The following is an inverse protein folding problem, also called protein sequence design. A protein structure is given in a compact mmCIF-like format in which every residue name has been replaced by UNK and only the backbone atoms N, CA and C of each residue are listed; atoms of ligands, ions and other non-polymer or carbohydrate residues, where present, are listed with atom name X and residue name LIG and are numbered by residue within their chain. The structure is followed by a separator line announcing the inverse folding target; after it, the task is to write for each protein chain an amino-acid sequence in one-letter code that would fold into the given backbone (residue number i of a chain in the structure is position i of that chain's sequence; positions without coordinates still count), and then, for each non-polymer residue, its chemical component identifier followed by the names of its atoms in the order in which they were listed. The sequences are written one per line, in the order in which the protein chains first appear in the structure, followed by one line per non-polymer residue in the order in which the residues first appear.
data_IF_351523344724
#
_entry.id   IF_351523344724
#
_cell.length_a   1.000
_cell.length_b   1.000
_cell.length_c   1.000
_cell.angle_alpha   90.00
_cell.angle_beta   90.00
_cell.angle_gamma   90.00
#
_symmetry.space_group_name_H-M   'P 1'
#
loop_
_entity.id
_entity.type
_entity.pdbx_description
1 polymer ?
#
# COMPACT_ATOMS: atom_id res chain seq x y z
N UNK A 1 -15.54 -2.31 -1.39
CA UNK A 1 -14.92 -1.66 -0.96
C UNK A 1 -13.50 -1.90 -1.74
N UNK A 2 -13.32 -1.44 -2.91
CA UNK A 2 -11.58 -1.89 -3.32
C UNK A 2 -11.17 -0.70 -3.01
N UNK A 3 -9.93 -1.97 -2.22
CA UNK A 3 -8.65 -1.54 -1.54
C UNK A 3 -7.57 -1.78 -2.66
N UNK A 4 -6.85 -0.58 -2.24
CA UNK A 4 -5.76 -1.18 -3.42
C UNK A 4 -4.48 -2.27 -2.46
N UNK A 5 -4.91 -3.37 -3.92
CA UNK A 5 -3.79 -4.72 -3.42
C UNK A 5 -2.94 -4.91 -4.11
N UNK A 6 -2.49 -3.52 -4.61
CA UNK A 6 -0.85 -3.77 -5.65
C UNK A 6 -0.28 -2.30 -5.63
N UNK A 7 0.87 -1.98 -5.78
CA UNK A 7 2.01 -1.43 -5.16
C UNK A 7 3.21 -1.57 -6.27
N UNK A 8 3.66 -0.12 -6.58
CA UNK A 8 4.99 -0.33 -7.25
C UNK A 8 6.12 -0.25 -6.28
N UNK A 9 6.99 -1.32 -6.28
CA UNK A 9 8.21 -1.08 -5.56
C UNK A 9 9.17 -1.71 -6.56
N UNK A 10 10.52 -0.77 -6.59
CA UNK A 10 11.96 -0.62 -7.39
C UNK A 10 11.33 -1.04 -8.76
N UNK A 11 10.29 -0.10 -9.05
CA UNK A 11 10.10 -0.11 -10.70
C UNK A 11 8.68 -1.60 -11.06
N UNK A 12 8.69 -2.41 -9.98
CA UNK A 12 7.95 -3.50 -10.10
C UNK A 12 6.62 -3.51 -9.37
N UNK A 13 5.32 -4.01 -10.44
CA UNK A 13 3.84 -3.80 -9.52
C UNK A 13 3.84 -5.08 -8.53
N UNK A 14 3.70 -5.22 -7.29
CA UNK A 14 3.64 -6.27 -6.61
C UNK A 14 2.48 -6.16 -6.06
N UNK A 15 1.59 -7.59 -5.77
CA UNK A 15 0.20 -7.56 -4.41
C UNK A 15 1.27 -7.20 -3.47
N UNK A 16 -0.15 -6.87 -2.58
CA UNK A 16 -0.04 -6.64 -1.23
C UNK A 16 0.40 -7.76 -0.42
N UNK A 17 0.02 -8.97 -0.70
CA UNK A 17 0.65 -10.13 -0.08
C UNK A 17 1.77 -9.95 -0.30
N UNK A 18 2.64 -9.42 -0.92
CA UNK A 18 3.97 -9.76 -1.15
C UNK A 18 5.16 -8.71 -0.95
N UNK A 19 4.15 -7.19 -0.68
CA UNK A 19 4.89 -6.48 0.14
C UNK A 19 4.85 -6.96 1.25
N UNK A 20 4.05 -7.37 1.90
CA UNK A 20 3.13 -7.55 3.45
C UNK A 20 4.68 -9.20 3.74
N UNK A 21 4.73 -10.19 2.50
CA UNK A 21 6.06 -11.20 2.93
C UNK A 21 7.28 -10.24 2.83
N UNK A 22 7.78 -9.08 2.29
CA UNK A 22 8.53 -8.56 2.04
C UNK A 22 9.14 -7.48 3.26
N UNK A 23 8.26 -7.05 3.45
CA UNK A 23 7.72 -6.54 5.07
C UNK A 23 7.88 -7.15 6.42
N UNK A 24 7.81 -7.91 6.36
CA UNK A 24 7.28 -9.07 7.26
C UNK A 24 9.12 -9.93 7.26
N UNK A 25 9.87 -9.94 6.53
CA UNK A 25 10.61 -11.04 6.04
C UNK A 25 11.78 -9.62 6.64
N UNK A 26 11.85 -8.41 6.60
CA UNK A 26 12.66 -7.52 6.81
C UNK A 26 13.07 -7.10 7.81
N UNK A 27 13.76 -6.52 8.72
CA UNK A 27 14.00 -6.08 10.27
C UNK A 27 12.91 -4.43 9.93
N UNK A 28 12.77 -4.06 11.31
CA UNK A 28 12.74 -2.66 11.32
C UNK A 28 13.29 -1.43 11.14
N UNK A 29 14.83 -2.05 10.86
CA UNK A 29 16.00 -0.91 9.92
C UNK A 29 15.46 -1.01 8.40
N UNK A 30 15.80 -2.60 8.07
CA UNK A 30 14.98 -2.54 6.15
C UNK A 30 13.39 -1.68 6.23
N UNK A 31 13.03 -1.98 7.05
CA UNK A 31 11.45 -1.92 6.84
C UNK A 31 11.52 -0.26 6.63
N UNK A 32 11.84 1.02 7.34
CA UNK A 32 12.32 2.22 6.83
C UNK A 32 12.81 2.80 5.48
N UNK A 33 13.61 1.33 4.42
CA UNK A 33 14.53 1.44 3.38
C UNK A 33 13.34 1.29 2.55
N UNK A 34 12.30 0.41 2.63
CA UNK A 34 11.22 -0.21 1.66
C UNK A 34 10.54 1.15 1.46
N UNK A 35 10.98 1.88 0.21
CA UNK A 35 10.06 2.62 -0.87
C UNK A 35 8.94 2.13 -1.75
N UNK A 36 7.47 1.76 -1.02
CA UNK A 36 6.23 1.57 -1.85
C UNK A 36 5.74 2.61 -2.75
N UNK A 37 5.49 2.35 -3.66
CA UNK A 37 5.07 3.68 -3.96
C UNK A 37 3.61 2.74 -4.57
N UNK A 38 2.89 4.11 -4.65
CA UNK A 38 1.75 3.83 -5.78
C UNK A 38 1.87 3.89 -7.45
N UNK A 39 1.51 2.83 -7.79
CA UNK A 39 1.36 2.66 -9.40
C UNK A 39 0.93 3.72 -9.88
N UNK A 40 -0.38 4.45 -9.10
CA UNK A 40 -1.00 5.62 -9.90
C UNK A 40 -0.68 7.00 -9.67
N UNK A 41 -0.01 6.93 -8.88
CA UNK A 41 0.31 8.26 -8.59
C UNK A 41 1.52 8.99 -8.34
N UNK A 42 2.42 7.19 -8.07
CA UNK A 42 3.94 7.80 -7.70
C UNK A 42 4.28 8.31 -6.53
N UNK A 43 3.46 8.42 -5.33
CA UNK A 43 2.72 8.48 -4.10
C UNK A 43 3.72 7.03 -3.24
N UNK A 44 4.31 7.29 -2.36
CA UNK A 44 4.85 6.41 -0.87
C UNK A 44 3.91 6.06 -0.20
N UNK A 45 3.34 5.18 -0.17
CA UNK A 45 2.11 3.84 0.58
C UNK A 45 3.10 2.98 1.25
N UNK A 46 2.03 2.68 2.51
CA UNK A 46 2.33 1.69 3.24
C UNK A 46 1.65 0.36 3.49
N UNK A 47 2.23 -0.61 3.05
CA UNK A 47 1.61 -2.08 3.44
C UNK A 47 0.85 -2.52 4.73
N UNK A 48 -0.71 -2.47 4.48
CA UNK A 48 -1.40 -2.85 6.16
C UNK A 48 -1.53 -4.17 6.28
N UNK A 49 -1.55 -4.83 7.25
CA UNK A 49 -1.72 -6.16 7.62
C UNK A 49 -3.62 -6.15 7.28
N UNK A 50 -3.79 -7.86 6.50
CA UNK A 50 -5.35 -8.05 7.02
C UNK A 50 -5.59 -7.89 8.13
N UNK A 51 -6.66 -7.13 9.15
CA UNK A 51 -7.49 -7.57 9.67
C UNK A 51 -8.24 -8.18 9.83
N UNK A 52 -9.51 -8.59 11.10
CA UNK A 52 -10.22 -9.80 10.92
C UNK A 52 -11.71 -9.13 10.28
N UNK A 53 -11.57 -8.32 10.16
CA UNK A 53 -12.86 -7.73 9.08
C UNK A 53 -12.32 -7.01 7.86
N UNK A 54 -10.67 -6.66 7.36
CA UNK A 54 -10.68 -6.13 6.14
C UNK A 54 -9.35 -6.95 6.16
N UNK A 55 -9.29 -7.27 4.38
CA UNK A 55 -7.77 -7.85 3.24
C UNK A 55 -6.76 -7.16 3.80
N UNK A 56 -5.73 -7.49 3.41
CA UNK A 56 -4.89 -6.94 3.27
C UNK A 56 -4.79 -5.79 2.13
N UNK A 57 -4.05 -4.30 2.78
CA UNK A 57 -3.88 -3.25 1.95
C UNK A 57 -2.85 -2.12 2.02
N UNK A 58 -3.04 -1.58 1.10
CA UNK A 58 -2.17 -0.86 0.64
C UNK A 58 -2.60 1.30 1.44
N UNK A 59 -1.95 1.81 2.39
CA UNK A 59 -2.66 3.34 2.67
C UNK A 59 -1.69 4.51 2.42
N UNK A 60 -2.04 5.61 1.65
CA UNK A 60 -0.76 6.05 1.29
C UNK A 60 -0.76 6.63 2.38
N UNK A 61 1.20 7.53 2.98
CA UNK A 61 1.40 7.60 4.05
C UNK A 61 1.36 9.19 3.63
N UNK A 62 0.85 10.30 2.85
CA UNK A 62 0.57 11.16 2.84
C UNK A 62 -0.89 11.30 2.02
N UNK A 63 -1.92 11.78 3.07
CA UNK A 63 -3.08 11.96 2.51
C UNK A 63 -3.07 12.49 1.16
N UNK A 64 -3.22 12.00 -0.15
CA UNK A 64 -3.39 12.17 -1.20
C UNK A 64 -5.08 12.38 -1.73
N UNK A 65 -6.41 13.40 -1.97
CA UNK A 65 -7.03 13.40 -2.33
C UNK A 65 -7.15 13.64 -3.42
N UNK A 66 -6.19 13.38 -4.47
CA UNK A 66 -6.05 13.16 -5.51
C UNK A 66 -6.16 11.55 -6.18
N UNK A 67 -5.35 10.92 -5.75
CA UNK A 67 -5.62 9.36 -5.61
C UNK A 67 -6.70 8.70 -5.59
N UNK A 68 -7.58 8.52 -6.52
CA UNK A 68 -8.75 7.60 -6.41
C UNK A 68 -8.81 6.28 -6.05
N UNK A 69 -7.69 5.66 -5.59
CA UNK A 69 -7.58 4.32 -4.82
C UNK A 69 -7.50 4.72 -2.85
N UNK A 70 -7.14 5.95 -3.06
CA UNK A 70 -6.64 6.56 -1.09
C UNK A 70 -7.92 5.98 -0.75
N UNK A 71 -9.52 5.91 -1.26
CA UNK A 71 -10.64 5.38 -0.30
C UNK A 71 -11.31 5.73 -1.56
N UNK A 72 -12.77 4.91 -1.77
CA UNK A 72 -13.89 5.49 -1.84
C UNK A 72 -14.43 6.25 -1.73
N UNK A 73 -14.75 7.26 -2.40
CA UNK A 73 -15.20 8.34 -1.75
C UNK A 73 -16.63 7.83 -1.22
N UNK A 74 -17.46 7.72 -0.33
CA UNK A 74 -18.40 7.87 -0.09
C UNK A 74 -19.47 8.26 -0.71
N UNK A 75 -19.87 8.12 -1.98
CA UNK A 75 -21.25 8.85 -2.30
C UNK A 75 -22.35 8.66 -1.18
N UNK A 76 -22.98 9.92 -0.84
CA UNK A 76 -23.94 9.84 0.20
C UNK A 76 -25.45 9.81 -0.49
#
# INVERSE_FOLDING_TARGET
MSMATECKFFGHIIPVEKALAIRDSHTPAQRRTLAFECPKCGRPVRPHIAGDRCGAHFVHINRNPDCPIAEPVREY
#
